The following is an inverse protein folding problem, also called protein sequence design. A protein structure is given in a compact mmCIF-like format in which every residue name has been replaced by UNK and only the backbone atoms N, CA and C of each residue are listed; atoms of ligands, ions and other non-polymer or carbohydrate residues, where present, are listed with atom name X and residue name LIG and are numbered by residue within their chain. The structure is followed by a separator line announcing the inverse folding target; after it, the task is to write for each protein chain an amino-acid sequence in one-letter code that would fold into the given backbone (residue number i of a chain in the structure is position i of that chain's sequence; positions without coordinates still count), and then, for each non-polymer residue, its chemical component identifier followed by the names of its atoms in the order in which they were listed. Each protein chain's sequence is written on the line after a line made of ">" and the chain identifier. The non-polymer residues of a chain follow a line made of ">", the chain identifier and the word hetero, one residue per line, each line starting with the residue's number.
data_IF_762824908446
#
_entry.id   IF_762824908446
#
_cell.length_a   1.000
_cell.length_b   1.000
_cell.length_c   1.000
_cell.angle_alpha   90.00
_cell.angle_beta   90.00
_cell.angle_gamma   90.00
#
_symmetry.space_group_name_H-M   'P 1'
#
loop_
_entity.id
_entity.type
_entity.pdbx_description
1 polymer ?
#
# COMPACT_ATOMS: atom_id res chain seq x y z
N UNK A 1 -7.03 6.54 -9.26
CA UNK A 1 -7.20 4.80 -8.85
C UNK A 1 -7.53 4.00 -10.25
N UNK A 2 -8.14 4.44 -11.28
CA UNK A 2 -8.59 3.53 -12.30
C UNK A 2 -6.76 3.35 -13.13
N UNK A 3 -6.05 4.61 -13.02
CA UNK A 3 -4.70 4.00 -13.76
C UNK A 3 -4.01 3.17 -13.14
N UNK A 4 -3.73 3.19 -11.53
CA UNK A 4 -3.26 2.40 -11.07
C UNK A 4 -3.68 0.74 -11.20
N UNK A 5 -4.75 0.69 -11.32
CA UNK A 5 -5.43 -0.76 -10.86
C UNK A 5 -4.66 -1.10 -12.91
N UNK A 6 -5.34 -0.41 -13.96
CA UNK A 6 -4.51 -0.68 -15.04
C UNK A 6 -3.10 -1.57 -14.98
N UNK A 7 -2.31 -0.36 -14.32
CA UNK A 7 -0.68 -0.89 -14.40
C UNK A 7 -0.44 -2.19 -13.89
N UNK A 8 -1.43 -2.74 -12.45
CA UNK A 8 -1.30 -3.83 -11.89
C UNK A 8 -1.79 -4.87 -12.52
N UNK A 9 -3.18 -4.61 -13.75
CA UNK A 9 -3.68 -5.34 -14.42
C UNK A 9 -2.60 -6.28 -15.63
N UNK A 10 -1.71 -4.90 -15.48
CA UNK A 10 -0.65 -5.25 -17.09
C UNK A 10 0.55 -5.88 -16.30
N UNK A 11 0.49 -5.89 -15.25
CA UNK A 11 1.71 -6.76 -14.51
C UNK A 11 2.90 -5.80 -13.93
N UNK A 12 2.42 -4.38 -14.11
CA UNK A 12 3.54 -3.65 -13.85
C UNK A 12 3.37 -3.12 -12.19
N UNK A 13 3.20 -4.63 -11.64
CA UNK A 13 2.74 -3.47 -9.61
C UNK A 13 4.05 -2.56 -9.85
N UNK A 14 5.50 -3.03 -9.36
CA UNK A 14 6.60 -2.00 -9.07
C UNK A 14 6.28 -0.27 -9.12
N UNK A 15 5.96 -0.62 -10.87
CA UNK A 15 5.83 0.78 -11.21
C UNK A 15 4.49 1.50 -11.03
N UNK A 16 3.47 0.85 -10.42
CA UNK A 16 2.28 1.34 -10.24
C UNK A 16 2.42 1.58 -8.24
N UNK A 17 3.29 0.90 -7.67
CA UNK A 17 3.47 0.75 -5.92
C UNK A 17 4.47 2.50 -5.63
N UNK A 18 5.08 2.74 -6.86
CA UNK A 18 6.19 4.14 -7.09
C UNK A 18 5.01 5.21 -7.33
N UNK A 19 4.11 5.06 -8.05
CA UNK A 19 3.39 6.09 -8.79
C UNK A 19 2.48 6.24 -7.68
N UNK A 20 1.73 5.11 -6.88
CA UNK A 20 1.11 5.75 -5.63
C UNK A 20 2.18 6.73 -4.74
N UNK A 21 3.20 6.29 -4.19
CA UNK A 21 3.96 7.04 -3.68
C UNK A 21 4.40 8.54 -4.10
N UNK A 22 4.47 8.50 -5.57
CA UNK A 22 4.73 9.81 -5.75
C UNK A 22 2.89 10.61 -5.84
N UNK A 23 1.92 9.66 -5.32
CA UNK A 23 0.88 10.45 -5.66
C UNK A 23 0.03 11.02 -3.87
N UNK A 24 0.06 9.81 -3.28
CA UNK A 24 -0.19 10.19 -1.53
C UNK A 24 0.30 11.54 -0.93
N UNK A 25 -0.25 11.88 -0.29
CA UNK A 25 0.27 12.75 0.80
C UNK A 25 0.40 12.74 2.35
N UNK A 26 1.34 12.23 2.86
CA UNK A 26 1.02 11.93 4.53
C UNK A 26 0.44 13.00 5.28
N UNK A 27 -0.42 14.40 4.54
CA UNK A 27 -0.78 15.51 5.26
C UNK A 27 -2.61 14.65 5.01
N UNK A 28 -2.74 14.06 4.07
CA UNK A 28 -4.06 14.02 3.62
C UNK A 28 -4.62 12.83 3.50
N UNK A 29 -6.21 12.71 4.13
CA UNK A 29 -6.45 11.16 4.69
C UNK A 29 -7.39 10.38 2.99
N UNK A 30 -7.72 11.80 2.26
CA UNK A 30 -7.38 10.89 0.86
C UNK A 30 -6.87 10.32 0.56
N UNK A 31 -5.17 10.55 0.49
CA UNK A 31 -4.66 9.84 0.33
C UNK A 31 -4.11 8.58 1.10
N UNK A 32 -4.26 8.31 2.66
CA UNK A 32 -4.86 7.04 3.12
C UNK A 32 -5.25 6.27 2.65
N UNK A 33 -7.06 6.85 2.07
CA UNK A 33 -7.80 6.24 1.81
C UNK A 33 -7.31 4.97 0.33
N UNK A 34 -6.72 6.20 -0.80
CA UNK A 34 -6.06 5.60 -1.99
C UNK A 34 -5.45 4.24 -1.81
N UNK A 35 -4.37 4.52 -0.94
CA UNK A 35 -3.52 3.77 -0.79
C UNK A 35 -4.14 2.30 0.00
N UNK A 36 -4.68 2.23 1.14
CA UNK A 36 -5.33 1.47 1.58
C UNK A 36 -6.26 0.49 0.48
N UNK A 37 -7.03 1.41 -0.51
CA UNK A 37 -7.74 0.62 -1.78
C UNK A 37 -6.90 0.20 -2.46
N UNK A 38 -5.62 0.30 -3.12
CA UNK A 38 -4.41 0.29 -3.53
C UNK A 38 -4.05 -1.33 -3.40
N UNK A 39 -3.14 -1.12 -2.32
CA UNK A 39 -3.16 -2.31 -1.54
C UNK A 39 -3.86 -3.88 -1.14
N UNK A 40 -5.37 -3.30 -0.87
CA UNK A 40 -6.97 -4.14 -0.41
C UNK A 40 -6.82 -5.09 -2.24
N UNK A 41 -6.48 -3.85 -3.40
CA UNK A 41 -7.46 -4.34 -4.81
C UNK A 41 -5.59 -5.09 -5.07
N UNK A 42 -3.94 -5.11 -4.41
CA UNK A 42 -3.37 -6.08 -5.23
C UNK A 42 -3.50 -7.44 -4.48
N UNK A 43 -4.27 -7.23 -2.69
CA UNK A 43 -4.58 -8.50 -2.33
C UNK A 43 -5.35 -9.67 -2.60
N UNK A 44 -6.63 -8.86 -3.22
CA UNK A 44 -7.26 -9.58 -4.28
C UNK A 44 -7.03 -10.40 -5.21
N UNK A 45 -5.72 -10.47 -5.74
CA UNK A 45 -4.63 -11.14 -6.63
C UNK A 45 -4.53 -12.38 -6.40
N UNK A 46 -4.11 -13.53 -6.75
CA UNK A 46 -3.95 -14.67 -6.78
C UNK A 46 -2.14 -14.76 -6.63
N UNK A 47 -1.62 -15.62 -5.30
CA UNK A 47 -0.07 -15.79 -5.11
C UNK A 47 0.46 -15.92 -6.31
N UNK A 48 -0.26 -17.13 -7.17
CA UNK A 48 0.76 -17.37 -8.59
C UNK A 48 0.63 -15.67 -9.82
N UNK A 49 -0.78 -15.05 -9.55
CA UNK A 49 -0.39 -13.50 -10.15
C UNK A 49 1.12 -12.93 -9.66
N UNK A 50 1.05 -12.70 -8.66
CA UNK A 50 1.84 -11.73 -7.69
C UNK A 50 3.13 -12.21 -7.70
N UNK A 51 3.91 -13.69 -7.81
CA UNK A 51 4.70 -14.46 -8.32
C UNK A 51 5.39 -14.29 -9.57
N UNK A 52 4.26 -13.58 -10.51
CA UNK A 52 4.04 -13.74 -11.85
C UNK A 52 4.86 -12.54 -12.39
N UNK A 53 4.96 -11.88 -11.42
CA UNK A 53 4.93 -10.20 -11.47
C UNK A 53 6.08 -10.04 -10.61
N UNK A 54 7.11 -10.99 -10.26
CA UNK A 54 7.83 -10.41 -8.85
C UNK A 54 7.68 -9.98 -7.76
N UNK A 55 6.18 -10.29 -7.43
CA UNK A 55 5.38 -9.68 -6.00
C UNK A 55 5.36 -10.62 -5.32
N UNK A 56 4.30 -10.66 -3.67
CA UNK A 56 4.36 -11.29 -2.98
C UNK A 56 3.44 -10.58 -1.72
N UNK A 57 3.07 -11.52 -0.99
CA UNK A 57 2.02 -11.06 0.38
C UNK A 57 2.85 -10.53 1.16
N UNK A 58 4.46 -10.49 1.32
CA UNK A 58 5.56 -10.14 2.12
C UNK A 58 5.57 -8.74 2.01
N UNK A 59 5.97 -8.12 0.69
CA UNK A 59 5.55 -6.90 -0.18
C UNK A 59 4.69 -6.11 0.19
N UNK A 60 3.16 -6.71 0.12
CA UNK A 60 2.10 -6.10 0.29
C UNK A 60 2.21 -5.31 2.28
N UNK A 61 2.10 -6.52 2.45
CA UNK A 61 2.65 -6.38 4.24
C UNK A 61 3.23 -4.83 4.48
N UNK A 62 4.67 -5.03 3.70
CA UNK A 62 5.31 -4.11 3.91
C UNK A 62 4.97 -2.59 3.65
N UNK A 63 4.58 -2.97 2.25
CA UNK A 63 4.04 -1.38 1.69
C UNK A 63 2.92 -1.05 2.98
N UNK A 64 2.27 -1.75 3.34
CA UNK A 64 1.16 -1.21 4.43
C UNK A 64 1.95 -0.83 5.35
N UNK A 65 2.59 -1.78 5.98
CA UNK A 65 3.56 -0.90 7.28
C UNK A 65 3.68 0.34 6.69
N UNK A 66 4.52 0.94 5.71
CA UNK A 66 5.06 1.73 5.30
C UNK A 66 3.99 2.60 5.64
N UNK A 67 2.83 3.02 4.64
CA UNK A 67 1.65 3.60 4.68
C UNK A 67 0.97 4.35 5.77
N UNK A 68 1.43 3.14 7.00
CA UNK A 68 0.58 3.33 8.37
C UNK A 68 1.97 4.06 9.29
N UNK A 69 3.39 4.14 8.93
CA UNK A 69 4.74 4.64 9.26
C UNK A 69 4.49 6.30 8.76
N UNK A 70 4.53 6.52 7.37
CA UNK A 70 4.18 7.75 6.34
C UNK A 70 2.71 8.50 7.70
N UNK A 71 1.85 7.81 7.68
CA UNK A 71 1.18 8.27 8.42
C UNK A 71 0.68 8.74 10.00
N UNK A 72 1.78 8.16 10.73
CA UNK A 72 2.09 8.88 11.71
C UNK A 72 1.44 7.50 12.85
N UNK A 73 0.15 6.88 12.12
CA UNK A 73 -0.30 5.62 12.83
C UNK A 73 0.28 4.80 13.77
N UNK A 74 1.46 4.45 13.59
CA UNK A 74 2.36 3.61 14.95
C UNK A 74 2.74 4.22 15.86
N UNK A 75 3.34 5.91 15.16
CA UNK A 75 3.14 6.48 16.69
C UNK A 75 2.14 6.89 17.70
N UNK A 76 1.01 6.67 16.84
CA UNK A 76 -0.37 6.69 17.50
C UNK A 76 -0.47 5.69 18.57
N UNK A 77 -0.40 4.35 17.99
CA UNK A 77 -0.56 3.07 18.85
C UNK A 77 0.29 3.05 20.03
N UNK A 78 1.73 3.66 19.58
CA UNK A 78 3.07 3.19 20.14
C UNK A 78 2.19 4.65 21.75
N UNK A 79 1.96 5.31 21.28
CA UNK A 79 1.38 6.49 22.23
C UNK A 79 0.68 5.78 23.41
N UNK A 80 -0.60 5.31 22.59
CA UNK A 80 -1.80 4.66 23.32
C UNK A 80 -0.90 2.84 24.25
N UNK A 81 0.33 2.42 23.80
CA UNK A 81 0.93 0.95 24.62
C UNK A 81 1.97 1.61 25.34
N UNK A 82 2.27 2.81 25.84
CA UNK A 82 3.47 3.11 26.91
C UNK A 82 2.31 3.40 27.46
N UNK A 83 1.40 3.65 27.75
CA UNK A 83 0.53 4.35 29.42
C UNK A 83 0.32 2.68 29.90
N UNK A 84 0.85 1.76 30.67
CA UNK A 84 1.12 1.30 32.17
C UNK A 84 2.05 -0.22 32.16
#
# INVERSE_FOLDING_TARGET
>A
MENLIDMVDAGEINEAENRLYDLISATDMNSLEVAILFYSYLNDKTDDFLEANDFSRDEIKLGMENVADNFSLNSIAKMFLTDF
#
